data_IF_345826566517
#
_entry.id   IF_345826566517
#
_cell.length_a   1.000
_cell.length_b   1.000
_cell.length_c   1.000
_cell.angle_alpha   90.00
_cell.angle_beta   90.00
_cell.angle_gamma   90.00
#
_symmetry.space_group_name_H-M   'P 1'
#
loop_
_entity.id
_entity.type
_entity.pdbx_description
1 polymer ?
#
# COMPACT_ATOMS: atom_id res chain seq x y z
N UNK A 1 4.40 -3.13 17.26
CA UNK A 1 3.52 -2.08 16.63
C UNK A 1 2.31 -2.32 16.01
N UNK A 2 0.73 -2.42 16.16
CA UNK A 2 -0.40 -2.90 15.32
C UNK A 2 -0.68 -1.68 14.07
N UNK A 3 -1.01 -2.67 13.19
CA UNK A 3 -1.59 -1.68 11.95
C UNK A 3 -2.77 -2.61 11.38
N UNK A 4 -3.74 -1.80 10.71
CA UNK A 4 -4.91 -2.13 10.16
C UNK A 4 -4.56 -2.55 8.96
N UNK A 5 -5.12 -3.86 8.45
CA UNK A 5 -4.73 -4.12 7.27
C UNK A 5 -5.99 -4.96 6.30
N UNK A 6 -6.10 -4.19 5.22
CA UNK A 6 -7.53 -4.89 4.45
C UNK A 6 -7.20 -5.97 3.55
N UNK A 7 -8.09 -6.87 3.26
CA UNK A 7 -8.23 -8.32 2.48
C UNK A 7 -8.44 -7.37 1.12
N UNK A 8 -7.76 -7.27 0.07
CA UNK A 8 -8.41 -6.82 -1.22
C UNK A 8 -9.44 -7.98 -1.87
N UNK A 9 -9.52 -9.22 -1.18
CA UNK A 9 -10.19 -9.95 -2.20
C UNK A 9 -11.59 -10.09 -1.19
N UNK A 10 -11.67 -9.94 0.05
CA UNK A 10 -12.90 -10.29 0.81
C UNK A 10 -13.36 -9.52 1.44
N UNK A 11 -12.54 -8.41 1.27
CA UNK A 11 -12.40 -6.67 2.22
C UNK A 11 -12.50 -6.84 3.86
N UNK A 12 -12.48 -7.94 4.36
CA UNK A 12 -12.27 -7.92 5.72
C UNK A 12 -11.03 -7.30 6.12
N UNK A 13 -11.06 -6.66 7.61
CA UNK A 13 -10.09 -6.15 8.07
C UNK A 13 -9.75 -6.72 8.97
N UNK A 14 -8.41 -6.76 9.59
CA UNK A 14 -7.90 -7.44 10.11
C UNK A 14 -6.55 -6.58 11.11
N UNK A 15 -6.37 -7.31 12.21
CA UNK A 15 -5.11 -6.38 12.35
C UNK A 15 -3.66 -7.74 12.16
N UNK A 16 -2.41 -6.50 11.66
CA UNK A 16 -1.23 -7.20 12.28
C UNK A 16 -0.01 -6.75 12.74
N UNK A 17 0.24 -7.18 13.82
CA UNK A 17 0.81 -7.33 14.67
C UNK A 17 2.78 -7.93 13.92
N UNK A 18 3.32 -7.18 14.04
CA UNK A 18 4.97 -7.49 12.99
C UNK A 18 5.88 -7.98 14.41
N UNK A 19 5.41 -7.87 15.42
CA UNK A 19 5.98 -9.02 16.88
C UNK A 19 5.89 -10.57 16.50
N UNK A 20 7.66 -10.45 16.50
CA UNK A 20 7.84 -12.47 16.49
C UNK A 20 7.78 -12.82 14.83
N UNK A 21 7.68 -11.63 14.17
CA UNK A 21 7.46 -12.15 12.43
C UNK A 21 9.06 -11.67 11.82
N UNK A 22 9.44 -12.62 11.12
CA UNK A 22 10.33 -12.55 9.57
C UNK A 22 9.71 -11.68 8.86
N UNK A 23 10.78 -10.92 8.25
CA UNK A 23 10.84 -9.64 7.19
C UNK A 23 9.61 -10.61 6.37
N UNK A 24 9.97 -11.90 5.50
CA UNK A 24 9.41 -12.96 4.72
C UNK A 24 7.99 -13.69 4.98
N UNK A 25 7.78 -13.13 6.04
CA UNK A 25 6.68 -14.25 7.01
C UNK A 25 5.25 -13.26 5.99
N UNK A 26 4.53 -14.07 5.45
CA UNK A 26 3.29 -13.82 4.86
C UNK A 26 2.63 -13.16 6.20
N UNK A 27 1.09 -12.13 5.36
CA UNK A 27 0.08 -11.67 5.73
C UNK A 27 -0.78 -12.39 4.79
N UNK A 28 -1.89 -13.60 5.67
CA UNK A 28 -3.16 -14.08 4.80
C UNK A 28 -4.15 -13.49 5.67
N UNK A 29 -5.09 -13.76 4.91
CA UNK A 29 -6.37 -13.08 5.09
C UNK A 29 -6.99 -14.03 6.40
N UNK A 30 -7.59 -13.91 7.53
CA UNK A 30 -8.24 -15.16 8.86
C UNK A 30 -9.22 -14.89 8.39
N UNK A 31 -9.85 -14.90 6.82
CA UNK A 31 -11.56 -14.78 6.60
C UNK A 31 -11.07 -15.76 5.21
N UNK A 32 -10.63 -15.18 4.44
CA UNK A 32 -10.61 -15.93 3.10
C UNK A 32 -8.95 -17.05 2.56
N UNK A 33 -7.94 -17.06 3.45
CA UNK A 33 -6.92 -17.41 3.52
C UNK A 33 -6.28 -17.09 2.67
N UNK A 34 -6.52 -15.64 1.40
CA UNK A 34 -5.85 -15.14 0.53
C UNK A 34 -4.30 -14.31 1.03
N UNK A 35 -3.00 -14.33 0.12
CA UNK A 35 -2.19 -13.67 0.57
C UNK A 35 -2.67 -12.18 0.61
N UNK A 36 -2.18 -11.43 1.44
CA UNK A 36 -2.14 -9.92 1.62
C UNK A 36 -1.00 -9.13 0.87
N UNK A 37 0.00 -9.08 2.51
CA UNK A 37 1.43 -8.98 1.78
C UNK A 37 2.33 -9.67 2.55
N UNK A 38 3.95 -8.97 2.89
CA UNK A 38 4.58 -9.55 3.77
C UNK A 38 4.74 -8.76 5.05
N UNK A 39 5.46 -9.22 6.06
CA UNK A 39 5.48 -8.07 7.45
C UNK A 39 6.74 -7.18 7.41
N UNK A 40 7.54 -7.50 6.11
CA UNK A 40 8.75 -6.60 6.11
C UNK A 40 8.25 -5.33 4.81
N UNK A 41 7.47 -5.55 3.94
CA UNK A 41 6.74 -4.60 3.29
C UNK A 41 5.93 -4.09 4.06
N UNK A 42 5.08 -4.26 4.79
CA UNK A 42 4.32 -3.47 5.89
C UNK A 42 4.97 -2.62 6.60
N UNK A 43 5.88 -3.13 7.44
CA UNK A 43 7.15 -2.46 8.15
C UNK A 43 7.71 -1.10 7.06
N UNK A 44 8.08 -1.50 6.11
CA UNK A 44 8.44 -0.41 5.18
C UNK A 44 7.51 0.57 4.63
N UNK A 45 6.32 -0.04 4.31
CA UNK A 45 4.99 1.22 4.45
C UNK A 45 4.95 2.11 5.41
N UNK A 46 5.27 1.56 6.62
CA UNK A 46 4.35 2.30 7.88
C UNK A 46 6.21 3.19 8.74
N UNK A 47 7.27 3.46 7.61
CA UNK A 47 8.38 4.06 7.71
C UNK A 47 7.58 5.90 7.16
N UNK A 48 8.04 6.85 7.84
CA UNK A 48 7.75 7.99 7.10
C UNK A 48 8.47 8.35 5.59
N UNK A 49 9.45 7.91 5.34
CA UNK A 49 10.06 7.83 3.72
C UNK A 49 9.59 7.08 3.04
N UNK A 50 8.66 6.14 3.28
CA UNK A 50 8.04 5.41 2.29
C UNK A 50 6.77 6.03 1.64
N UNK A 51 5.98 6.42 3.21
CA UNK A 51 4.82 7.50 2.69
C UNK A 51 5.17 8.87 1.97
N UNK A 52 6.58 9.24 2.12
CA UNK A 52 6.73 10.56 1.24
C UNK A 52 7.26 10.90 0.23
N UNK A 53 7.74 9.25 -0.45
CA UNK A 53 7.94 9.03 -1.75
C UNK A 53 6.98 8.65 -2.22
N UNK A 54 6.01 7.68 -1.57
CA UNK A 54 4.59 7.19 -2.09
C UNK A 54 3.83 8.58 -2.94
N UNK A 55 3.62 9.54 -2.09
CA UNK A 55 2.83 10.92 -2.28
C UNK A 55 3.66 11.66 -3.55
N UNK A 56 5.23 11.70 -3.38
CA UNK A 56 6.00 12.45 -4.45
C UNK A 56 5.51 11.89 -5.71
N UNK A 57 5.76 10.60 -6.02
CA UNK A 57 4.99 9.84 -6.87
C UNK A 57 3.25 10.06 -7.45
N UNK A 58 2.22 10.14 -6.23
CA UNK A 58 1.24 10.21 -6.93
C UNK A 58 1.39 11.85 -7.17
N UNK A 59 1.35 12.95 -6.57
CA UNK A 59 2.01 13.90 -7.23
C UNK A 59 2.42 14.41 -8.40
N UNK A 60 3.35 13.55 -9.42
CA UNK A 60 3.96 13.22 -10.39
C UNK A 60 2.96 13.27 -11.00
N UNK A 61 2.20 11.97 -10.92
CA UNK A 61 1.39 11.25 -12.06
C UNK A 61 0.52 12.27 -12.17
N UNK A 62 -0.46 12.88 -11.24
CA UNK A 62 -1.03 13.96 -11.05
C UNK A 62 -0.63 14.85 -11.97
N UNK A 63 0.58 15.41 -12.19
CA UNK A 63 1.04 16.78 -12.81
C UNK A 63 1.13 16.52 -14.45
N UNK A 64 1.58 15.12 -14.49
CA UNK A 64 1.43 14.44 -15.71
C UNK A 64 0.29 14.41 -16.73
N UNK A 65 -0.35 13.62 -15.91
CA UNK A 65 -2.43 13.45 -16.38
C UNK A 65 -2.68 15.20 -16.32
N UNK A 66 -3.00 16.18 -15.85
CA UNK A 66 -3.34 17.75 -16.23
C UNK A 66 -2.18 17.92 -17.23
N UNK A 67 -1.09 17.90 -17.60
CA UNK A 67 -0.55 18.14 -18.41
C UNK A 67 -0.48 17.57 -20.20
N UNK A 68 -1.48 16.45 -20.07
CA UNK A 68 -2.26 15.38 -20.65
C UNK A 68 -3.29 15.91 -21.32
N UNK A 69 -3.97 16.00 -20.59
CA UNK A 69 -5.66 16.62 -20.67
C UNK A 69 -5.31 18.27 -21.34
N UNK A 70 -4.70 18.92 -20.68
CA UNK A 70 -4.38 20.24 -21.61
C UNK A 70 -3.56 20.03 -23.22
N UNK A 71 -2.83 19.40 -23.16
CA UNK A 71 -2.84 19.31 -24.90
C UNK A 71 -3.32 18.24 -25.24
N UNK A 72 -4.89 17.62 -24.96
CA UNK A 72 -5.57 16.94 -25.82
C UNK A 72 -6.80 17.96 -26.11
N UNK A 73 -6.75 19.14 -25.34
CA UNK A 73 -8.00 20.15 -25.50
C UNK A 73 -7.34 21.15 -26.27
N UNK A 74 -6.18 20.25 -26.99
CA UNK A 74 -5.59 22.55 -28.09
C UNK A 74 -5.50 21.73 -29.59
N UNK A 75 -6.16 20.37 -29.88
CA UNK A 75 -6.84 20.07 -31.20
C UNK A 75 -8.14 20.13 -31.50
#
# INVERSE_FOLDING_TARGET
MEHQISCTRCGNTQTASSECHQAWDEITCIECGDFIDTYGHQQEIATPNYLLHTLNLARSLSLQMARAEHRSGRT
#
